data_IF_089923507278
#
_entry.id   IF_089923507278
#
_cell.length_a   1.000
_cell.length_b   1.000
_cell.length_c   1.000
_cell.angle_alpha   90.00
_cell.angle_beta   90.00
_cell.angle_gamma   90.00
#
_symmetry.space_group_name_H-M   'P 1'
#
loop_
_entity.id
_entity.type
_entity.pdbx_description
1 polymer ?
#
# COMPACT_ATOMS: atom_id res chain seq x y z
N UNK A 1 -63.82 14.63 -13.34
CA UNK A 1 -63.82 13.85 -14.23
C UNK A 1 -62.36 13.32 -14.92
N UNK A 2 -62.13 11.78 -14.37
CA UNK A 2 -61.30 10.93 -15.10
C UNK A 2 -61.38 11.47 -16.58
N UNK A 3 -60.03 11.42 -17.09
CA UNK A 3 -59.65 9.76 -17.82
C UNK A 3 -58.54 9.86 -18.62
N UNK A 4 -56.85 9.89 -18.76
CA UNK A 4 -56.18 9.50 -19.90
C UNK A 4 -54.90 9.82 -19.69
N UNK A 5 -54.65 8.25 -18.66
CA UNK A 5 -53.40 7.88 -18.38
C UNK A 5 -52.88 6.31 -19.46
N UNK A 6 -51.85 6.10 -19.75
CA UNK A 6 -51.83 4.84 -20.51
C UNK A 6 -50.72 5.13 -21.46
N UNK A 7 -50.45 6.09 -22.59
CA UNK A 7 -49.88 5.38 -23.99
C UNK A 7 -48.09 5.68 -23.69
N UNK A 8 -48.03 6.62 -22.96
CA UNK A 8 -46.58 6.94 -22.74
C UNK A 8 -46.02 6.20 -21.67
N UNK A 9 -45.97 5.81 -20.78
CA UNK A 9 -45.42 4.50 -19.73
C UNK A 9 -45.30 2.97 -20.12
N UNK A 10 -45.81 3.05 -21.41
CA UNK A 10 -45.59 1.56 -22.12
C UNK A 10 -44.37 1.67 -22.81
N UNK A 11 -44.11 3.03 -23.79
CA UNK A 11 -42.87 2.93 -24.41
C UNK A 11 -41.60 2.94 -23.80
N UNK A 12 -41.54 4.15 -22.25
CA UNK A 12 -40.67 3.54 -21.90
C UNK A 12 -39.83 2.24 -21.20
N UNK A 13 -41.08 1.30 -21.33
CA UNK A 13 -40.61 0.10 -20.53
C UNK A 13 -39.94 -1.32 -21.66
N UNK A 14 -40.08 -0.97 -22.57
CA UNK A 14 -39.47 -1.96 -23.88
C UNK A 14 -38.30 -1.52 -24.64
N UNK A 15 -37.21 -0.64 -23.72
CA UNK A 15 -36.27 -0.67 -24.01
C UNK A 15 -34.89 -1.47 -23.19
N UNK A 16 -35.53 -2.57 -23.01
CA UNK A 16 -34.65 -4.04 -22.28
C UNK A 16 -34.40 -4.57 -23.25
N UNK A 17 -33.52 -4.82 -24.13
CA UNK A 17 -32.77 -5.81 -24.91
C UNK A 17 -31.41 -5.56 -25.42
N UNK A 18 -30.25 -5.52 -25.12
CA UNK A 18 -29.12 -5.93 -25.99
C UNK A 18 -27.99 -4.63 -25.97
N UNK A 19 -27.81 -4.61 -24.71
CA UNK A 19 -26.21 -4.07 -24.62
C UNK A 19 -25.54 -4.80 -23.59
N UNK A 20 -24.91 -6.17 -23.98
CA UNK A 20 -24.17 -6.60 -23.65
C UNK A 20 -22.58 -6.05 -23.06
N UNK A 21 -22.96 -5.06 -21.78
CA UNK A 21 -21.69 -4.61 -21.58
C UNK A 21 -20.85 -5.79 -20.23
N UNK A 22 -19.86 -6.07 -21.63
CA UNK A 22 -18.61 -7.43 -20.87
C UNK A 22 -18.02 -6.11 -19.82
N UNK A 23 -18.45 -6.56 -18.59
CA UNK A 23 -17.45 -6.67 -17.94
C UNK A 23 -16.67 -7.12 -17.89
N UNK A 24 -15.61 -6.59 -18.40
CA UNK A 24 -14.01 -7.02 -18.30
C UNK A 24 -13.54 -7.14 -16.47
N UNK A 25 -13.62 -8.28 -15.64
CA UNK A 25 -13.13 -8.60 -14.87
C UNK A 25 -11.99 -7.83 -14.71
N UNK A 26 -11.70 -6.03 -14.20
CA UNK A 26 -10.39 -5.92 -13.90
C UNK A 26 -10.78 -5.55 -12.27
N UNK A 27 -9.62 -6.72 -11.68
CA UNK A 27 -8.88 -6.58 -10.13
C UNK A 27 -8.55 -4.83 -10.11
N UNK A 28 -9.60 -4.12 -9.87
CA UNK A 28 -9.52 -2.60 -9.09
C UNK A 28 -9.20 -2.74 -7.43
N UNK A 29 -8.73 -3.60 -6.80
CA UNK A 29 -8.74 -3.94 -5.94
C UNK A 29 -6.68 -3.74 -5.80
N UNK A 30 -6.07 -2.75 -5.26
CA UNK A 30 -5.17 -2.54 -4.96
C UNK A 30 -4.11 -3.38 -3.85
N UNK A 31 -5.20 -4.48 -2.81
CA UNK A 31 -4.48 -5.26 -2.41
C UNK A 31 -4.44 -6.67 -3.02
N UNK A 32 -4.91 -6.76 -4.34
CA UNK A 32 -4.97 -8.27 -5.44
C UNK A 32 -3.32 -8.25 -5.77
N UNK A 33 -2.79 -6.78 -6.32
CA UNK A 33 -1.69 -7.00 -6.68
C UNK A 33 -0.38 -6.85 -5.50
N UNK A 34 -0.53 -6.46 -4.56
CA UNK A 34 0.08 -6.82 -3.60
C UNK A 34 0.37 -7.97 -3.13
N UNK A 35 -0.80 -8.53 -2.69
CA UNK A 35 -0.75 -10.09 -2.80
C UNK A 35 -0.13 -11.35 -3.90
N UNK A 36 -0.59 -10.74 -5.35
CA UNK A 36 0.77 -11.66 -6.21
C UNK A 36 2.17 -11.55 -6.29
N UNK A 37 2.31 -10.07 -5.72
CA UNK A 37 3.48 -9.66 -5.62
C UNK A 37 4.37 -10.26 -4.78
N UNK A 38 3.70 -10.48 -3.28
CA UNK A 38 4.13 -11.39 -1.86
C UNK A 38 4.49 -12.60 -2.34
N UNK A 39 3.51 -13.32 -3.23
CA UNK A 39 3.43 -14.67 -3.57
C UNK A 39 4.46 -15.32 -4.89
N UNK A 40 5.22 -13.93 -5.30
CA UNK A 40 6.29 -14.12 -6.50
C UNK A 40 7.40 -13.62 -6.18
N UNK A 41 7.54 -13.01 -4.77
CA UNK A 41 8.49 -12.30 -3.58
C UNK A 41 9.77 -13.57 -3.85
N UNK A 42 11.00 -13.50 -3.43
CA UNK A 42 11.82 -14.88 -3.32
C UNK A 42 12.90 -14.15 -2.30
N UNK A 43 12.75 -14.37 -1.40
CA UNK A 43 14.24 -13.65 -0.51
C UNK A 43 15.32 -14.08 -1.18
N UNK A 44 16.40 -12.89 -1.87
CA UNK A 44 17.74 -13.06 -2.46
C UNK A 44 18.70 -11.88 -1.71
N UNK A 45 19.80 -12.11 -1.77
CA UNK A 45 21.23 -11.32 -1.73
C UNK A 45 21.13 -10.18 -2.51
N UNK A 46 20.17 -10.05 -3.92
CA UNK A 46 20.58 -9.25 -4.87
C UNK A 46 19.84 -8.01 -4.61
N UNK A 47 19.86 -6.41 -5.18
CA UNK A 47 19.60 -5.58 -5.24
C UNK A 47 18.18 -5.47 -5.58
N UNK A 48 17.14 -5.02 -4.30
CA UNK A 48 15.65 -4.96 -4.67
C UNK A 48 15.51 -3.54 -5.59
N UNK A 49 14.06 -3.63 -5.73
CA UNK A 49 13.49 -2.31 -6.24
C UNK A 49 13.59 -0.87 -4.93
N UNK A 50 14.02 -1.30 -3.77
CA UNK A 50 14.09 -0.29 -2.76
C UNK A 50 15.85 0.11 -2.97
N UNK A 51 16.36 -0.82 -3.28
CA UNK A 51 17.79 -0.32 -3.47
C UNK A 51 18.11 0.58 -4.76
N UNK A 52 17.32 0.67 -5.48
CA UNK A 52 17.38 1.13 -6.59
C UNK A 52 16.38 2.56 -6.48
N UNK A 53 15.46 2.47 -5.45
CA UNK A 53 14.76 4.01 -5.13
C UNK A 53 16.27 4.50 -4.36
N UNK A 54 16.95 3.97 -3.28
CA UNK A 54 17.88 4.30 -2.62
C UNK A 54 18.95 5.31 -2.80
N UNK A 55 19.28 4.32 -4.29
CA UNK A 55 20.09 4.86 -4.85
C UNK A 55 19.89 5.89 -6.48
N UNK A 56 18.95 6.25 -6.47
CA UNK A 56 18.13 7.05 -7.11
C UNK A 56 17.85 6.86 -8.53
N UNK A 57 18.30 5.30 -8.91
CA UNK A 57 18.42 4.92 -10.19
C UNK A 57 17.40 5.21 -10.93
N UNK A 58 15.43 4.61 -10.21
CA UNK A 58 14.48 4.84 -10.34
C UNK A 58 13.90 6.05 -9.24
N UNK A 59 13.01 6.98 -10.06
CA UNK A 59 12.15 8.09 -9.48
C UNK A 59 11.00 7.80 -8.25
N UNK A 60 10.79 8.32 -7.06
CA UNK A 60 10.42 7.96 -5.86
C UNK A 60 9.68 9.59 -5.22
N UNK A 61 8.27 9.45 -4.59
CA UNK A 61 7.62 10.97 -4.08
C UNK A 61 8.51 10.38 -2.82
N UNK A 62 9.55 10.91 -2.74
CA UNK A 62 10.34 11.19 -1.59
C UNK A 62 9.41 12.18 -0.34
N UNK A 63 9.42 12.27 0.66
CA UNK A 63 9.06 12.54 1.98
C UNK A 63 9.07 12.95 2.93
N UNK A 64 10.24 11.89 3.64
CA UNK A 64 11.50 12.34 4.24
C UNK A 64 13.00 11.62 3.83
N UNK A 65 13.72 12.03 4.37
CA UNK A 65 15.32 11.15 3.97
C UNK A 65 16.00 11.83 5.09
N UNK A 66 16.99 10.70 5.80
CA UNK A 66 17.47 11.05 6.58
C UNK A 66 19.23 10.46 6.54
N UNK A 67 20.10 10.30 7.14
CA UNK A 67 21.31 9.76 6.64
C UNK A 67 21.25 8.13 7.00
N UNK A 68 20.30 7.72 8.01
CA UNK A 68 19.66 6.31 7.65
C UNK A 68 18.13 5.81 7.72
N UNK A 69 17.66 6.59 7.11
CA UNK A 69 16.08 6.19 6.83
C UNK A 69 15.51 7.36 5.81
N UNK A 70 15.17 6.50 4.59
CA UNK A 70 14.23 6.77 3.72
C UNK A 70 12.64 6.64 3.69
N UNK A 71 11.72 7.65 3.26
CA UNK A 71 10.44 7.25 3.01
C UNK A 71 9.65 7.89 1.88
N UNK A 72 8.61 7.23 1.44
CA UNK A 72 8.48 7.76 0.21
C UNK A 72 6.99 6.99 0.01
N UNK A 73 6.02 8.07 -0.69
CA UNK A 73 4.81 7.17 -0.98
C UNK A 73 4.78 5.96 -2.06
N UNK A 74 4.04 4.54 -0.84
CA UNK A 74 3.67 3.56 -2.28
C UNK A 74 3.27 4.46 -3.46
N UNK A 75 3.41 3.21 -4.31
CA UNK A 75 3.00 3.31 -5.99
C UNK A 75 1.76 2.79 -6.22
N UNK A 76 1.09 2.35 -5.15
CA UNK A 76 0.00 1.26 -4.71
C UNK A 76 -0.32 1.76 -3.71
N UNK A 77 -0.81 2.63 -3.43
CA UNK A 77 -1.76 3.08 -2.25
C UNK A 77 -2.99 2.45 -1.66
N UNK A 78 -3.30 1.81 -0.46
CA UNK A 78 -4.12 1.41 0.19
C UNK A 78 -4.95 2.27 1.16
N UNK A 79 -4.76 3.45 1.19
CA UNK A 79 -5.29 4.76 1.85
C UNK A 79 -4.58 6.12 1.16
N UNK A 80 -5.43 7.24 1.57
CA UNK A 80 -5.06 8.58 1.03
C UNK A 80 -3.91 8.69 1.34
N UNK A 81 -3.34 8.46 2.72
CA UNK A 81 -1.61 8.36 3.05
C UNK A 81 -1.43 6.96 2.97
N UNK A 82 -0.52 7.17 2.27
CA UNK A 82 0.28 5.51 1.94
C UNK A 82 1.96 5.74 1.49
N UNK A 83 2.67 5.37 3.56
CA UNK A 83 4.19 5.97 3.11
C UNK A 83 4.63 4.46 3.20
N UNK A 84 5.79 4.17 2.57
CA UNK A 84 6.88 2.82 3.13
C UNK A 84 8.37 3.91 3.51
N UNK A 85 8.36 3.54 4.55
CA UNK A 85 10.01 3.79 5.07
C UNK A 85 10.76 2.49 5.46
N UNK A 86 11.89 2.81 5.08
CA UNK A 86 12.98 2.04 4.73
C UNK A 86 14.42 2.06 5.48
N UNK A 87 15.39 1.36 6.03
CA UNK A 87 16.42 2.17 6.08
C UNK A 87 17.28 2.03 4.61
N UNK A 88 18.19 2.76 4.96
CA UNK A 88 19.16 3.05 3.86
C UNK A 88 20.40 1.84 3.49
N UNK A 89 20.30 1.60 4.41
CA UNK A 89 21.21 0.22 4.55
C UNK A 89 20.54 -1.00 5.01
N UNK A 90 20.68 -2.40 4.21
CA UNK A 90 19.78 -3.00 4.50
C UNK A 90 20.09 -4.00 5.80
N UNK A 91 21.39 -4.33 5.51
CA UNK A 91 22.64 -4.78 6.65
C UNK A 91 22.22 -6.61 6.61
N UNK A 92 21.26 -7.18 5.37
CA UNK A 92 20.80 -8.38 5.91
C UNK A 92 19.65 -8.34 6.57
N UNK A 93 18.62 -7.86 6.75
CA UNK A 93 17.63 -7.11 7.18
C UNK A 93 16.53 -7.56 5.98
N UNK A 94 16.20 -8.65 5.22
CA UNK A 94 15.47 -8.88 4.18
C UNK A 94 13.73 -8.24 4.91
N UNK A 95 13.79 -8.79 6.12
CA UNK A 95 12.37 -8.82 6.93
C UNK A 95 12.48 -9.09 8.08
N UNK A 96 11.58 -8.94 9.24
CA UNK A 96 11.69 -8.49 10.60
C UNK A 96 12.13 -9.89 11.49
N UNK A 97 11.70 -11.11 10.60
CA UNK A 97 12.04 -12.15 11.29
C UNK A 97 13.60 -12.59 10.96
N UNK A 98 14.69 -11.50 10.49
CA UNK A 98 16.07 -11.61 10.03
C UNK A 98 16.38 -11.03 10.83
N UNK A 99 15.73 -10.08 11.80
CA UNK A 99 16.55 -8.86 12.93
C UNK A 99 17.25 -9.69 13.80
N UNK A 100 18.38 -8.77 14.15
CA UNK A 100 19.17 -9.64 14.95
C UNK A 100 19.37 -8.45 16.33
N UNK A 101 20.29 -8.78 17.84
CA UNK A 101 20.30 -7.43 18.04
C UNK A 101 21.03 -5.67 17.82
N UNK A 102 22.22 -6.22 16.49
CA UNK A 102 22.65 -4.78 16.21
C UNK A 102 21.70 -4.33 15.56
N UNK A 103 20.24 -4.77 14.60
CA UNK A 103 18.85 -4.05 14.21
C UNK A 103 18.26 -3.30 15.43
N UNK A 104 18.54 -3.62 16.57
CA UNK A 104 17.44 -2.84 17.27
C UNK A 104 17.09 -1.38 17.01
N UNK A 105 18.53 -0.74 17.15
CA UNK A 105 18.56 0.38 17.01
C UNK A 105 17.97 1.23 15.42
N UNK A 106 17.87 0.53 14.07
CA UNK A 106 17.77 0.86 13.36
C UNK A 106 16.36 0.72 13.17
N UNK A 107 15.88 -0.57 13.70
CA UNK A 107 14.02 -0.79 13.61
C UNK A 107 13.14 0.13 15.02
N UNK A 108 13.73 0.53 15.92
CA UNK A 108 13.54 1.67 16.26
C UNK A 108 13.58 3.01 15.83
N UNK A 109 14.84 3.14 14.61
CA UNK A 109 14.84 4.34 13.78
C UNK A 109 13.55 4.62 13.17
N UNK A 110 13.02 3.62 12.51
CA UNK A 110 11.76 3.29 11.65
C UNK A 110 10.91 3.85 12.08
N UNK A 111 10.47 2.74 13.31
CA UNK A 111 9.10 3.38 14.21
C UNK A 111 9.14 4.90 14.46
N UNK A 112 10.11 5.24 14.90
CA UNK A 112 9.97 7.05 15.12
C UNK A 112 9.75 7.68 14.14
N UNK A 113 10.52 7.24 13.08
CA UNK A 113 10.37 8.03 11.85
C UNK A 113 8.83 7.76 10.94
N UNK A 114 8.16 6.72 11.06
CA UNK A 114 6.90 6.77 11.02
C UNK A 114 5.80 7.93 11.59
N UNK A 115 6.37 8.07 13.41
CA UNK A 115 5.22 9.27 13.89
C UNK A 115 5.47 10.02 13.69
N UNK A 116 7.25 10.85 13.26
CA UNK A 116 7.54 12.16 12.78
C UNK A 116 6.72 12.22 11.05
N UNK A 117 6.71 11.51 10.46
CA UNK A 117 6.08 11.22 8.84
C UNK A 117 4.83 11.90 9.17
N UNK A 118 4.28 10.73 10.04
CA UNK A 118 2.60 10.86 10.38
C UNK A 118 2.35 12.14 10.84
N UNK A 119 3.01 12.99 11.59
CA UNK A 119 2.75 14.07 11.93
C UNK A 119 2.96 15.22 10.78
N UNK A 120 3.84 15.12 9.93
CA UNK A 120 4.26 16.27 8.70
C UNK A 120 2.87 15.66 7.53
N UNK A 121 2.32 14.86 7.78
CA UNK A 121 1.24 14.73 6.72
C UNK A 121 -0.16 14.46 7.13
N UNK A 122 -0.22 15.64 8.40
CA UNK A 122 -1.11 15.38 9.45
C UNK A 122 -2.65 14.64 9.90
N UNK A 123 -1.67 13.46 9.67
CA UNK A 123 -2.20 12.22 10.58
C UNK A 123 -2.84 12.21 11.64
N UNK A 124 -3.00 13.36 12.17
CA UNK A 124 -3.67 14.03 13.44
C UNK A 124 -4.98 12.98 14.43
N UNK A 125 -5.40 12.48 13.65
CA UNK A 125 -6.76 11.70 14.05
C UNK A 125 -6.21 9.71 14.09
N UNK A 126 -4.79 9.80 14.16
CA UNK A 126 -4.33 8.55 14.14
C UNK A 126 -4.04 7.89 12.71
N UNK A 127 -3.53 6.97 13.32
CA UNK A 127 -2.25 6.02 11.59
C UNK A 127 -2.48 4.28 11.94
N UNK A 128 -2.22 3.77 10.98
CA UNK A 128 -1.54 2.21 11.39
C UNK A 128 -0.18 1.93 10.69
N UNK A 129 0.58 1.42 11.54
CA UNK A 129 1.36 0.98 10.76
C UNK A 129 1.70 -0.71 10.97
N UNK A 130 2.41 -0.86 9.42
CA UNK A 130 2.26 -2.21 9.11
C UNK A 130 3.94 -2.43 9.10
N UNK A 131 3.91 -3.68 9.39
CA UNK A 131 5.60 -4.48 8.85
C UNK A 131 4.99 -6.38 8.42
N UNK A 132 5.05 -6.67 7.38
CA UNK A 132 5.12 -7.62 6.88
C UNK A 132 5.98 -8.46 6.79
N UNK A 133 5.62 -10.02 7.26
CA UNK A 133 6.91 -10.73 7.01
C UNK A 133 6.85 -12.09 6.33
N UNK A 134 7.29 -12.66 5.24
CA UNK A 134 7.11 -13.66 4.32
C UNK A 134 5.72 -13.65 3.65
N UNK A 135 5.41 -14.64 3.00
CA UNK A 135 4.56 -14.68 2.14
C UNK A 135 3.07 -14.68 2.67
N UNK A 136 3.00 -15.21 3.97
CA UNK A 136 1.75 -15.23 4.97
C UNK A 136 1.52 -14.28 5.62
N UNK A 137 2.17 -13.06 5.56
CA UNK A 137 2.52 -11.48 5.89
C UNK A 137 2.27 -10.64 4.88
N UNK A 138 1.96 -11.01 3.71
CA UNK A 138 2.02 -10.33 2.56
C UNK A 138 2.98 -9.46 1.93
N UNK A 139 4.53 -9.75 2.19
CA UNK A 139 5.97 -9.13 1.86
C UNK A 139 5.98 -8.99 0.76
N UNK A 140 6.03 -8.10 -0.41
CA UNK A 140 6.27 -7.91 -1.30
C UNK A 140 7.87 -7.69 -1.82
N UNK A 141 8.69 -6.95 -1.03
CA UNK A 141 10.21 -6.59 -1.26
C UNK A 141 11.01 -7.42 -0.11
N UNK A 142 11.75 -8.14 -0.43
CA UNK A 142 12.50 -8.41 0.67
C UNK A 142 14.02 -7.45 1.00
N UNK A 143 13.08 -6.33 1.56
CA UNK A 143 14.08 -5.16 2.30
C UNK A 143 12.64 -4.75 3.33
N UNK A 144 13.74 -4.29 4.79
CA UNK A 144 12.44 -4.25 5.67
C UNK A 144 11.89 -3.25 5.01
N UNK A 145 10.57 -2.94 5.57
CA UNK A 145 9.98 -1.40 5.46
C UNK A 145 8.78 -1.82 6.08
N UNK A 146 8.36 -0.08 6.86
CA UNK A 146 7.32 -0.16 7.48
C UNK A 146 6.44 0.62 6.92
N UNK A 147 5.27 0.19 6.28
CA UNK A 147 4.38 1.20 5.71
C UNK A 147 3.37 1.69 7.27
N UNK A 148 3.26 3.39 6.37
CA UNK A 148 2.37 4.09 7.13
C UNK A 148 1.35 4.04 6.12
N UNK A 149 0.02 3.83 6.88
CA UNK A 149 -1.48 4.01 6.74
C UNK A 149 -2.33 5.09 7.37
N UNK A 150 -2.64 6.27 6.60
CA UNK A 150 -3.75 6.94 7.64
C UNK A 150 -4.70 7.91 6.46
N UNK A 151 -5.16 8.66 6.57
CA UNK A 151 -6.22 9.27 6.00
C UNK A 151 -7.20 8.96 6.21
N UNK A 152 -8.22 8.14 6.54
CA UNK A 152 -9.31 6.95 6.49
C UNK A 152 -9.74 6.57 7.89
N UNK A 153 -10.26 6.23 8.39
CA UNK A 153 -11.14 4.90 8.93
C UNK A 153 -10.35 3.51 8.65
N UNK A 154 -9.19 3.07 9.68
CA UNK A 154 -8.98 1.46 9.48
C UNK A 154 -9.81 0.35 9.88
N UNK A 155 -10.12 -0.50 9.25
CA UNK A 155 -10.97 -1.77 9.32
C UNK A 155 -10.25 -2.69 10.29
N UNK A 156 -10.54 -3.44 10.72
CA UNK A 156 -10.43 -4.24 11.68
C UNK A 156 -11.05 -6.34 11.21
N UNK A 157 -10.29 -7.00 11.37
CA UNK A 157 -9.14 -7.30 11.55
C UNK A 157 -8.21 -6.39 10.41
N UNK A 158 -6.92 -6.46 10.77
CA UNK A 158 -5.84 -5.58 9.92
C UNK A 158 -5.60 -6.72 8.74
N UNK A 159 -6.21 -7.27 7.75
CA UNK A 159 -5.67 -8.04 6.60
C UNK A 159 -7.06 -8.40 5.90
#
# INVERSE_FOLDING_TARGET
>A
MKESNSIDKKKERIRLSRIGVLNSHFPSDPMASEKEAALAAVPSDSPTIFDKIISKEIPSKVVYEDDQVLAFRDISPQAPTHILIIPKVKDGLSGVSKAEERHCEILGRLLYTAKVVAKQEGLDDGFRIVINDGPSGCQSVYHIHVHLLGGRQMNWPPG
#
